data_IF_735385876391
#
_entry.id   IF_735385876391
#
_cell.length_a   1.000
_cell.length_b   1.000
_cell.length_c   1.000
_cell.angle_alpha   90.00
_cell.angle_beta   90.00
_cell.angle_gamma   90.00
#
_symmetry.space_group_name_H-M   'P 1'
#
loop_
_entity.id
_entity.type
_entity.pdbx_description
1 polymer ?
#
# COMPACT_ATOMS: atom_id res chain seq x y z
N UNK A 1 49.14 -24.08 -58.03
CA UNK A 1 47.46 -24.10 -57.84
C UNK A 1 47.22 -23.48 -56.20
N UNK A 2 48.39 -23.34 -55.40
CA UNK A 2 48.15 -23.18 -53.84
C UNK A 2 48.53 -20.87 -53.98
N UNK A 3 48.73 -20.69 -54.63
CA UNK A 3 48.33 -19.30 -54.94
C UNK A 3 47.42 -18.52 -55.60
N UNK A 4 46.57 -19.40 -56.64
CA UNK A 4 45.84 -18.93 -57.52
C UNK A 4 44.22 -19.26 -56.26
N UNK A 5 44.50 -20.28 -55.19
CA UNK A 5 43.41 -20.73 -54.26
C UNK A 5 43.49 -19.55 -53.24
N UNK A 6 44.25 -18.85 -52.80
CA UNK A 6 44.92 -17.70 -52.15
C UNK A 6 43.91 -16.46 -52.50
N UNK A 7 44.18 -16.24 -53.88
CA UNK A 7 43.42 -15.12 -54.60
C UNK A 7 42.13 -15.29 -54.62
N UNK A 8 41.88 -16.43 -54.67
CA UNK A 8 40.23 -16.52 -55.00
C UNK A 8 39.59 -15.97 -53.62
N UNK A 9 40.66 -16.69 -51.91
CA UNK A 9 40.07 -16.31 -50.74
C UNK A 9 40.01 -14.83 -50.75
N UNK A 10 41.14 -14.38 -51.05
CA UNK A 10 41.07 -12.57 -50.64
C UNK A 10 39.98 -11.99 -51.35
N UNK A 11 39.21 -12.73 -52.48
CA UNK A 11 38.42 -11.65 -53.65
C UNK A 11 36.58 -12.27 -52.79
N UNK A 12 36.54 -13.64 -51.99
CA UNK A 12 35.96 -13.60 -51.40
C UNK A 12 35.24 -12.84 -49.90
N UNK A 13 36.47 -12.33 -49.32
CA UNK A 13 36.44 -11.31 -48.27
C UNK A 13 36.91 -10.15 -48.55
N UNK A 14 36.90 -9.44 -49.81
CA UNK A 14 36.05 -8.35 -49.94
C UNK A 14 34.52 -7.70 -50.30
N UNK A 15 34.03 -9.11 -50.64
CA UNK A 15 32.67 -9.02 -50.61
C UNK A 15 31.29 -9.56 -49.46
N UNK A 16 32.00 -9.25 -48.48
CA UNK A 16 31.51 -8.98 -46.79
C UNK A 16 31.49 -7.94 -46.23
N UNK A 17 30.23 -7.14 -46.91
CA UNK A 17 29.81 -5.77 -46.33
C UNK A 17 29.19 -6.20 -44.91
N UNK A 18 29.90 -6.31 -43.93
CA UNK A 18 29.78 -6.53 -42.77
C UNK A 18 29.56 -4.92 -41.59
N UNK A 19 28.80 -4.38 -41.96
CA UNK A 19 28.68 -3.62 -41.79
C UNK A 19 27.03 -3.33 -41.00
N UNK A 20 26.70 -3.85 -40.64
CA UNK A 20 25.52 -4.25 -39.92
C UNK A 20 25.49 -3.81 -38.14
N UNK A 21 26.55 -2.92 -37.88
CA UNK A 21 26.51 -2.67 -36.33
C UNK A 21 24.60 -3.01 -35.93
N UNK A 22 24.83 -4.47 -35.04
CA UNK A 22 23.18 -4.45 -34.46
C UNK A 22 23.13 -3.81 -33.47
N UNK A 23 23.76 -2.67 -33.23
CA UNK A 23 23.16 -1.51 -32.14
C UNK A 23 23.31 0.02 -32.59
N UNK A 24 23.23 -0.02 -34.48
CA UNK A 24 22.78 1.18 -34.97
C UNK A 24 21.16 1.01 -34.67
N UNK A 25 21.12 2.30 -33.92
CA UNK A 25 19.86 2.59 -32.95
C UNK A 25 18.61 3.41 -34.44
N UNK A 26 17.90 2.40 -35.10
CA UNK A 26 17.59 2.53 -36.06
C UNK A 26 16.03 3.66 -35.27
N UNK A 27 15.67 5.01 -35.65
CA UNK A 27 14.65 5.83 -35.26
C UNK A 27 14.18 5.84 -33.92
N UNK A 28 14.61 6.75 -33.36
CA UNK A 28 13.72 7.10 -31.98
C UNK A 28 12.52 6.09 -31.56
N UNK A 29 12.74 5.32 -31.16
CA UNK A 29 12.01 4.28 -30.53
C UNK A 29 11.56 4.05 -29.49
N UNK A 30 10.75 5.59 -29.24
CA UNK A 30 10.53 5.89 -27.90
C UNK A 30 9.56 4.67 -27.32
N UNK A 31 10.29 3.96 -26.69
CA UNK A 31 10.10 2.68 -25.75
C UNK A 31 8.85 3.42 -25.16
N UNK A 32 7.92 3.52 -25.47
CA UNK A 32 6.69 4.45 -24.93
C UNK A 32 5.97 3.49 -23.74
N UNK A 33 7.11 3.30 -22.16
CA UNK A 33 6.54 2.35 -21.21
C UNK A 33 5.08 2.70 -21.08
N UNK A 34 4.21 1.38 -21.04
CA UNK A 34 2.89 1.40 -20.79
C UNK A 34 2.65 2.72 -19.70
N UNK A 35 1.62 3.04 -19.65
CA UNK A 35 1.38 4.02 -18.84
C UNK A 35 0.87 3.72 -17.36
N UNK A 36 1.54 4.69 -16.32
CA UNK A 36 1.37 4.23 -15.14
C UNK A 36 0.24 4.02 -14.62
N UNK A 37 -0.16 2.59 -14.31
CA UNK A 37 -1.55 2.33 -13.57
C UNK A 37 -2.25 3.03 -12.42
N UNK A 38 -3.51 3.79 -12.58
CA UNK A 38 -3.97 4.67 -11.37
C UNK A 38 -5.11 3.80 -10.90
N UNK A 39 -5.99 3.69 -12.30
CA UNK A 39 -7.46 2.90 -11.51
C UNK A 39 -7.96 1.94 -12.59
N UNK A 40 -8.77 0.76 -12.04
CA UNK A 40 -9.76 0.04 -13.57
C UNK A 40 -10.53 -0.38 -12.46
N UNK A 41 -11.41 -0.45 -13.48
CA UNK A 41 -13.08 -0.77 -12.64
C UNK A 41 -13.30 -2.29 -13.65
N UNK A 42 -13.96 -3.12 -12.47
CA UNK A 42 -14.32 -4.49 -13.11
C UNK A 42 -15.94 -4.85 -12.26
N UNK A 43 -16.46 -5.10 -13.38
CA UNK A 43 -17.63 -5.72 -13.25
C UNK A 43 -18.16 -7.07 -13.38
N UNK A 44 -18.82 -7.64 -12.12
CA UNK A 44 -19.29 -9.30 -12.56
C UNK A 44 -20.49 -9.45 -12.93
N UNK A 45 -20.40 -10.55 -13.73
CA UNK A 45 -21.96 -11.13 -14.48
C UNK A 45 -23.22 -11.17 -13.51
N UNK A 46 -24.15 -11.32 -14.04
CA UNK A 46 -25.31 -11.38 -13.21
C UNK A 46 -25.20 -12.39 -12.34
N UNK A 47 -24.20 -13.61 -12.47
CA UNK A 47 -24.54 -14.79 -11.84
C UNK A 47 -23.17 -15.04 -10.66
N UNK A 48 -22.43 -14.32 -10.96
CA UNK A 48 -21.35 -13.83 -9.79
C UNK A 48 -22.08 -13.70 -8.73
N UNK A 49 -21.67 -14.29 -7.30
CA UNK A 49 -22.00 -14.50 -6.22
C UNK A 49 -20.96 -14.70 -5.07
N UNK A 50 -19.85 -15.30 -5.35
CA UNK A 50 -18.87 -15.42 -4.83
C UNK A 50 -16.92 -15.17 -5.27
N UNK A 51 -16.12 -14.03 -5.37
CA UNK A 51 -15.10 -14.24 -5.68
C UNK A 51 -14.16 -14.96 -4.71
N UNK A 52 -13.11 -15.95 -5.62
CA UNK A 52 -13.09 -17.05 -5.22
C UNK A 52 -11.37 -16.28 -5.11
N UNK A 53 -10.66 -16.38 -5.90
CA UNK A 53 -9.05 -15.67 -5.97
C UNK A 53 -9.05 -14.50 -7.29
N UNK A 54 -8.00 -13.30 -6.89
CA UNK A 54 -7.50 -12.56 -7.86
C UNK A 54 -6.04 -12.73 -8.11
N UNK A 55 -6.14 -12.75 -9.05
CA UNK A 55 -4.57 -13.17 -9.67
C UNK A 55 -4.13 -11.94 -10.66
N UNK A 56 -2.89 -11.50 -10.25
CA UNK A 56 -2.41 -11.00 -10.82
C UNK A 56 -1.12 -11.04 -11.97
N UNK A 57 -1.05 -10.99 -13.03
CA UNK A 57 0.32 -11.38 -14.11
C UNK A 57 0.77 -10.34 -14.35
N UNK A 58 2.71 -10.18 -13.55
CA UNK A 58 3.13 -9.02 -14.19
C UNK A 58 4.75 -9.64 -15.17
N UNK A 59 5.32 -8.80 -15.78
CA UNK A 59 6.52 -8.77 -16.20
C UNK A 59 7.46 -8.17 -15.17
N UNK A 60 8.47 -9.32 -14.87
CA UNK A 60 9.75 -8.64 -14.20
C UNK A 60 10.72 -7.61 -15.28
N UNK A 61 11.39 -7.11 -14.23
CA UNK A 61 12.56 -6.10 -14.40
C UNK A 61 13.67 -6.73 -15.75
N UNK A 62 13.56 -8.32 -15.72
CA UNK A 62 14.50 -9.13 -16.67
C UNK A 62 13.35 -9.43 -17.61
N UNK A 63 12.27 -9.42 -17.64
CA UNK A 63 11.21 -9.75 -19.28
C UNK A 63 10.23 -10.96 -18.55
N UNK A 64 10.90 -11.52 -18.06
CA UNK A 64 10.32 -12.58 -17.51
C UNK A 64 8.90 -12.36 -16.94
N UNK A 65 7.74 -13.31 -16.80
CA UNK A 65 6.52 -13.39 -16.84
C UNK A 65 6.33 -14.29 -15.43
N UNK A 66 5.41 -13.11 -14.01
CA UNK A 66 5.79 -14.01 -12.73
C UNK A 66 3.38 -13.93 -12.67
N UNK A 67 3.26 -14.51 -11.24
CA UNK A 67 2.10 -14.46 -11.33
C UNK A 67 2.01 -14.20 -9.70
N UNK A 68 1.12 -13.39 -8.84
CA UNK A 68 0.63 -13.18 -7.72
C UNK A 68 -0.77 -13.49 -7.72
N UNK A 69 -1.12 -14.48 -6.38
CA UNK A 69 -2.26 -15.05 -6.36
C UNK A 69 -2.86 -14.69 -5.03
N UNK A 70 -4.12 -14.17 -4.99
CA UNK A 70 -4.33 -13.79 -3.63
C UNK A 70 -5.67 -14.77 -3.50
N UNK A 71 -5.92 -15.44 -2.76
CA UNK A 71 -6.99 -16.36 -1.96
C UNK A 71 -8.38 -15.17 -1.39
N UNK A 72 -9.57 -15.13 -2.02
CA UNK A 72 -10.32 -14.57 -1.48
C UNK A 72 -11.34 -15.13 -0.67
N UNK A 73 -12.13 -16.20 -1.62
CA UNK A 73 -13.29 -16.48 -0.86
C UNK A 73 -14.58 -15.93 -0.22
N UNK A 74 -14.94 -15.04 -0.85
CA UNK A 74 -16.28 -13.93 -0.22
C UNK A 74 -17.29 -13.64 -1.17
N UNK A 75 -18.66 -13.83 -0.17
CA UNK A 75 -19.13 -13.23 -1.16
C UNK A 75 -19.19 -11.63 -2.20
N UNK A 76 -19.72 -11.27 -3.08
CA UNK A 76 -19.87 -10.60 -3.79
C UNK A 76 -21.77 -10.03 -4.63
N UNK A 77 -21.59 -9.07 -4.13
CA UNK A 77 -22.81 -7.88 -5.77
C UNK A 77 -22.35 -7.94 -6.80
N UNK A 78 -23.32 -8.52 -7.93
CA UNK A 78 -23.07 -8.42 -9.17
C UNK A 78 -23.07 -6.88 -9.43
N UNK A 79 -24.53 -6.47 -8.66
CA UNK A 79 -24.97 -4.96 -8.87
C UNK A 79 -24.00 -3.77 -8.53
N UNK A 80 -23.11 -4.85 -7.93
CA UNK A 80 -21.99 -3.57 -7.37
C UNK A 80 -20.53 -3.02 -8.70
N UNK A 81 -20.26 -2.11 -8.15
CA UNK A 81 -18.52 -1.72 -9.14
C UNK A 81 -17.76 -1.91 -8.19
N UNK A 82 -16.38 -3.06 -8.68
CA UNK A 82 -15.12 -3.15 -7.78
C UNK A 82 -14.35 -2.35 -8.68
N UNK A 83 -13.21 -2.11 -7.87
CA UNK A 83 -12.28 -0.97 -8.32
C UNK A 83 -10.67 -1.35 -8.15
N UNK A 84 -9.52 -1.72 -9.02
CA UNK A 84 -8.18 -1.80 -8.46
C UNK A 84 -7.61 -0.50 -8.70
N UNK A 85 -7.21 0.32 -7.39
CA UNK A 85 -6.21 1.33 -7.47
C UNK A 85 -5.11 1.19 -6.86
N UNK A 86 -3.69 2.26 -7.14
CA UNK A 86 -2.68 2.30 -7.03
C UNK A 86 -2.38 3.23 -5.81
N UNK A 87 -1.46 3.51 -4.91
CA UNK A 87 -1.15 4.18 -4.07
C UNK A 87 0.23 4.14 -3.45
N UNK A 88 0.53 5.27 -3.69
CA UNK A 88 2.26 5.58 -3.18
C UNK A 88 2.15 5.29 -2.03
N UNK A 89 3.39 4.45 -1.16
CA UNK A 89 3.21 4.57 0.03
C UNK A 89 4.77 5.88 0.12
N UNK A 90 4.46 6.28 1.60
CA UNK A 90 5.25 7.62 1.60
C UNK A 90 6.95 6.77 1.48
N UNK A 91 7.37 7.90 1.10
CA UNK A 91 9.05 7.77 1.20
C UNK A 91 9.24 7.71 2.44
N UNK A 92 10.17 6.76 3.22
CA UNK A 92 11.17 7.28 4.42
C UNK A 92 12.49 7.54 4.51
N UNK A 93 12.60 7.96 3.14
CA UNK A 93 13.87 8.39 3.14
C UNK A 93 14.18 10.16 3.28
N UNK A 94 14.76 10.19 5.28
CA UNK A 94 15.83 10.87 5.38
C UNK A 94 15.81 10.69 6.95
N UNK A 95 16.14 9.43 7.07
CA UNK A 95 16.95 9.20 8.43
C UNK A 95 18.72 9.69 7.80
N UNK A 96 18.65 10.83 8.96
CA UNK A 96 20.42 10.86 8.92
C UNK A 96 20.78 10.17 9.72
N UNK A 97 21.74 8.89 8.80
CA UNK A 97 22.55 8.21 9.27
C UNK A 97 23.79 8.67 10.73
N UNK A 98 23.36 8.18 12.16
CA UNK A 98 23.91 8.81 13.17
C UNK A 98 24.37 6.85 13.17
N UNK A 99 25.26 7.09 12.85
CA UNK A 99 26.26 5.27 12.97
C UNK A 99 26.74 5.64 14.81
N UNK A 100 26.00 4.33 14.87
CA UNK A 100 26.12 3.69 16.24
C UNK A 100 26.63 2.00 16.09
N UNK A 101 27.05 1.85 15.90
CA UNK A 101 28.02 0.13 16.08
C UNK A 101 27.19 -0.59 16.64
N UNK A 102 26.09 -1.45 16.42
CA UNK A 102 25.54 -2.83 16.95
C UNK A 102 26.14 -3.84 16.11
N UNK A 103 26.30 -4.47 16.84
CA UNK A 103 26.91 -6.25 16.09
C UNK A 103 26.14 -7.02 15.64
N UNK A 104 26.47 -7.13 13.92
CA UNK A 104 25.91 -8.15 13.26
C UNK A 104 25.72 -9.55 14.43
N UNK A 105 24.29 -10.18 14.34
CA UNK A 105 24.24 -11.83 14.53
C UNK A 105 23.40 -12.22 13.42
N UNK A 106 24.17 -13.05 12.74
CA UNK A 106 23.13 -13.89 11.58
C UNK A 106 22.44 -14.67 11.70
N UNK A 107 21.31 -14.52 10.56
CA UNK A 107 20.64 -15.70 10.42
C UNK A 107 20.13 -16.76 11.08
N UNK A 108 18.62 -16.49 11.31
CA UNK A 108 17.54 -17.37 10.52
C UNK A 108 16.24 -17.32 9.69
N UNK A 109 16.27 -17.35 8.10
CA UNK A 109 15.42 -17.32 7.42
C UNK A 109 13.85 -18.23 8.54
N UNK A 110 13.12 -16.99 8.40
CA UNK A 110 11.92 -17.04 8.90
C UNK A 110 10.83 -16.84 7.34
N UNK A 111 9.98 -17.71 7.24
CA UNK A 111 8.98 -17.05 6.56
C UNK A 111 7.90 -16.88 7.52
N UNK A 112 8.20 -15.61 7.92
CA UNK A 112 6.66 -15.15 8.37
C UNK A 112 6.03 -14.54 7.08
N UNK A 113 5.48 -15.41 6.28
CA UNK A 113 4.21 -15.37 5.46
C UNK A 113 3.81 -13.39 6.49
N UNK A 114 4.55 -12.84 6.88
CA UNK A 114 3.62 -11.41 7.07
C UNK A 114 2.11 -11.50 6.62
N UNK A 115 1.07 -11.93 7.60
CA UNK A 115 -0.09 -11.68 7.27
C UNK A 115 -0.51 -10.22 6.90
N UNK A 116 -0.63 -9.37 5.92
CA UNK A 116 -0.42 -8.38 5.68
C UNK A 116 -1.96 -7.82 5.84
N UNK A 117 -2.67 -7.35 7.38
CA UNK A 117 -3.88 -7.16 7.23
C UNK A 117 -4.32 -5.58 6.22
N UNK A 118 -4.79 -5.97 5.59
CA UNK A 118 -5.59 -4.99 4.49
C UNK A 118 -6.11 -3.99 4.72
N UNK A 119 -6.10 -2.12 5.27
CA UNK A 119 -6.99 -1.89 6.16
C UNK A 119 -8.63 -1.88 5.20
N UNK A 120 -9.29 -1.47 5.76
CA UNK A 120 -10.91 -1.04 5.05
C UNK A 120 -10.89 0.10 4.38
N UNK A 121 -10.82 1.06 5.14
CA UNK A 121 -10.55 2.60 5.03
C UNK A 121 -9.28 2.95 5.27
N UNK A 122 -8.84 4.28 4.43
CA UNK A 122 -8.22 5.09 5.20
C UNK A 122 -8.71 6.30 4.66
N UNK A 123 -8.24 7.69 5.55
CA UNK A 123 -8.45 8.45 5.15
C UNK A 123 -7.84 9.66 5.93
N UNK A 124 -7.71 11.20 5.53
CA UNK A 124 -6.82 12.12 6.47
C UNK A 124 -8.62 12.67 6.88
N UNK A 125 -8.02 12.99 8.19
CA UNK A 125 -9.14 13.82 8.76
C UNK A 125 -8.46 15.51 8.83
N UNK A 126 -7.57 15.49 8.87
CA UNK A 126 -6.77 17.03 8.67
C UNK A 126 -5.08 16.33 8.16
N UNK A 127 -4.52 17.04 7.71
CA UNK A 127 -2.87 16.89 7.68
C UNK A 127 -2.21 16.58 8.76
N UNK A 128 -2.84 17.44 9.75
CA UNK A 128 -1.90 16.38 11.18
C UNK A 128 -1.84 14.75 11.45
N UNK A 129 -3.50 14.34 11.07
CA UNK A 129 -4.35 13.58 11.83
C UNK A 129 -4.95 12.47 10.33
N UNK A 130 -4.82 11.35 10.35
CA UNK A 130 -5.43 10.61 9.37
C UNK A 130 -5.56 9.07 10.19
N UNK A 131 -6.58 8.33 9.73
CA UNK A 131 -6.93 7.17 9.85
C UNK A 131 -6.30 5.68 9.03
N UNK A 132 -6.18 4.69 9.83
CA UNK A 132 -6.69 3.30 9.34
C UNK A 132 -7.51 2.45 9.72
N UNK A 133 -8.92 1.87 8.91
CA UNK A 133 -9.48 1.34 9.74
C UNK A 133 -9.39 -0.07 9.38
N UNK A 134 -9.40 -1.33 9.73
CA UNK A 134 -9.26 -2.37 9.94
C UNK A 134 -10.47 -3.56 10.38
N UNK A 135 -10.77 -4.52 10.58
CA UNK A 135 -11.50 -5.20 11.28
C UNK A 135 -11.41 -5.16 12.27
N UNK A 136 -10.66 -5.44 13.24
CA UNK A 136 -11.06 -5.27 14.16
C UNK A 136 -10.12 -4.28 15.60
N UNK A 137 -9.04 -3.35 14.47
CA UNK A 137 -8.20 -2.28 14.96
C UNK A 137 -8.20 -1.13 13.69
N UNK A 138 -8.15 -0.11 14.49
CA UNK A 138 -8.26 1.12 14.07
C UNK A 138 -6.77 1.76 14.34
N UNK A 139 -5.72 2.31 13.50
CA UNK A 139 -4.93 2.99 13.39
C UNK A 139 -4.70 4.50 13.09
N UNK A 140 -4.63 5.55 13.99
CA UNK A 140 -4.20 6.72 14.43
C UNK A 140 -2.94 7.20 14.06
N UNK A 141 -2.71 8.46 13.04
CA UNK A 141 -1.30 8.49 12.15
C UNK A 141 -1.39 9.68 12.74
N UNK A 142 -0.64 9.86 13.97
CA UNK A 142 -0.39 11.81 14.06
C UNK A 142 1.16 11.85 14.89
N UNK A 143 1.69 12.93 14.78
CA UNK A 143 2.85 13.03 15.58
C UNK A 143 2.53 13.53 17.08
N UNK A 144 1.49 14.21 17.60
CA UNK A 144 0.83 14.25 18.50
C UNK A 144 0.74 13.67 20.01
N UNK A 145 1.05 14.14 21.08
CA UNK A 145 1.20 12.96 21.94
C UNK A 145 -0.37 12.56 22.57
N UNK A 146 -0.96 11.66 22.69
CA UNK A 146 -1.90 11.01 23.07
C UNK A 146 -1.65 11.27 24.75
N UNK A 147 -2.80 12.06 26.00
CA UNK A 147 -2.65 12.29 27.12
C UNK A 147 -3.86 11.21 27.74
N UNK A 148 -4.81 11.21 27.48
CA UNK A 148 -5.70 10.31 27.64
C UNK A 148 -6.61 9.23 26.77
N UNK A 149 -7.06 8.17 27.47
CA UNK A 149 -7.60 6.96 26.73
C UNK A 149 -8.85 7.01 27.50
N UNK A 150 -10.14 6.50 27.70
CA UNK A 150 -11.18 5.78 28.33
C UNK A 150 -12.46 5.38 27.58
N UNK A 151 -12.87 4.25 27.92
CA UNK A 151 -14.46 3.80 27.20
C UNK A 151 -15.77 4.29 27.63
N UNK A 152 -16.76 5.18 26.89
CA UNK A 152 -18.15 5.45 27.50
C UNK A 152 -18.94 4.79 26.71
N UNK A 153 -20.10 3.67 27.90
CA UNK A 153 -21.11 3.10 27.23
C UNK A 153 -22.32 3.70 27.09
N UNK A 154 -23.05 3.71 25.90
CA UNK A 154 -24.39 3.68 25.98
C UNK A 154 -24.44 5.12 25.29
N UNK A 155 -24.06 5.65 24.22
CA UNK A 155 -23.82 4.26 22.38
C UNK A 155 -21.79 4.07 23.33
N UNK A 156 -21.54 2.81 23.11
CA UNK A 156 -20.25 2.27 23.04
C UNK A 156 -19.26 3.57 22.40
N UNK A 157 -18.33 3.70 22.91
CA UNK A 157 -17.36 4.55 22.73
C UNK A 157 -16.03 4.38 22.78
N UNK A 158 -15.10 4.87 21.95
CA UNK A 158 -13.44 5.12 22.99
C UNK A 158 -13.47 6.56 22.35
N UNK A 159 -12.98 6.91 23.55
CA UNK A 159 -12.63 8.51 23.60
C UNK A 159 -11.00 8.97 23.65
N UNK A 160 -10.32 9.26 22.99
CA UNK A 160 -8.70 9.68 23.17
C UNK A 160 -8.69 11.46 22.89
N UNK A 161 -7.76 11.54 23.82
CA UNK A 161 -7.10 12.98 23.51
C UNK A 161 -5.99 13.30 22.99
N UNK A 162 -5.58 14.31 22.32
CA UNK A 162 -3.93 14.13 22.17
C UNK A 162 -4.01 16.24 21.95
N UNK A 163 -2.43 15.95 22.74
CA UNK A 163 -1.89 17.48 22.84
C UNK A 163 -1.68 17.86 21.68
N UNK A 164 -2.28 19.33 21.12
CA UNK A 164 -2.41 19.85 20.45
C UNK A 164 -2.99 21.44 20.73
N UNK A 165 -2.03 22.40 19.67
CA UNK A 165 -2.67 23.73 20.29
C UNK A 165 -3.50 23.94 18.80
N UNK A 166 -4.03 23.61 17.67
CA UNK A 166 -4.30 23.63 16.54
C UNK A 166 -5.71 23.92 16.59
N UNK A 167 -6.40 24.74 16.83
CA UNK A 167 -8.32 24.71 16.50
C UNK A 167 -8.24 24.18 15.02
N UNK A 168 -9.39 23.21 14.75
CA UNK A 168 -9.80 22.93 13.87
C UNK A 168 -10.93 22.79 13.78
N UNK A 169 -11.95 22.81 12.63
CA UNK A 169 -13.23 22.60 13.24
C UNK A 169 -14.14 21.19 13.15
N UNK A 170 -15.09 21.00 13.82
CA UNK A 170 -15.07 20.13 13.83
C UNK A 170 -15.71 18.81 12.72
N UNK A 171 -15.52 17.53 12.90
CA UNK A 171 -15.69 16.79 11.83
C UNK A 171 -16.51 15.73 12.07
N UNK A 172 -17.37 14.58 11.22
CA UNK A 172 -18.08 13.46 11.89
C UNK A 172 -17.70 13.04 10.69
N UNK A 173 -17.47 11.61 10.88
CA UNK A 173 -16.46 11.04 9.94
C UNK A 173 -17.19 9.19 9.97
N UNK A 174 -18.00 9.13 9.05
CA UNK A 174 -19.04 7.60 8.93
C UNK A 174 -18.30 6.85 8.81
N UNK A 175 -17.99 5.55 9.21
CA UNK A 175 -17.24 4.71 8.86
C UNK A 175 -18.39 3.69 8.10
N UNK A 176 -17.67 2.99 7.22
CA UNK A 176 -18.72 1.74 6.37
C UNK A 176 -18.12 0.35 6.79
N UNK A 177 -18.97 -0.62 6.51
CA UNK A 177 -18.43 -2.06 6.74
C UNK A 177 -18.05 -2.48 8.02
N UNK A 178 -17.66 -1.67 9.03
CA UNK A 178 -16.77 -2.08 10.20
C UNK A 178 -16.99 -1.99 11.37
N UNK A 179 -16.92 -2.73 12.35
CA UNK A 179 -17.53 -2.67 13.73
C UNK A 179 -17.05 -1.27 14.33
N UNK A 180 -15.80 -0.44 13.57
CA UNK A 180 -15.97 1.05 14.13
C UNK A 180 -16.98 1.87 13.22
N UNK A 181 -17.69 2.78 13.94
CA UNK A 181 -19.52 3.07 12.72
C UNK A 181 -18.72 4.39 12.76
N UNK A 182 -18.22 5.46 13.68
CA UNK A 182 -17.95 6.70 13.34
C UNK A 182 -16.88 7.44 14.17
N UNK A 183 -16.09 8.75 13.78
CA UNK A 183 -14.91 9.38 14.42
C UNK A 183 -15.65 10.75 14.78
N UNK A 184 -15.61 10.67 15.80
CA UNK A 184 -15.82 12.77 15.77
C UNK A 184 -14.92 13.37 16.39
N UNK A 185 -14.53 14.33 15.29
CA UNK A 185 -13.37 15.03 15.82
C UNK A 185 -13.89 16.04 16.43
N UNK A 186 -13.41 16.39 17.73
CA UNK A 186 -13.64 18.09 18.07
C UNK A 186 -11.87 18.88 18.72
N UNK A 187 -12.14 19.84 18.78
CA UNK A 187 -10.98 21.02 19.14
C UNK A 187 -11.40 21.55 20.38
N UNK A 188 -10.30 21.14 21.74
CA UNK A 188 -10.32 21.92 22.28
C UNK A 188 -9.30 22.99 23.14
N UNK A 189 -9.05 23.15 24.22
CA UNK A 189 -8.09 24.32 24.62
C UNK A 189 -6.94 23.15 24.82
N UNK A 190 -6.28 23.21 24.25
CA UNK A 190 -4.68 22.48 24.23
C UNK A 190 -4.85 21.02 23.88
N UNK A 191 -5.66 20.56 23.50
CA UNK A 191 -5.91 19.22 23.22
C UNK A 191 -6.77 19.11 22.03
N UNK A 192 -7.09 17.93 21.08
CA UNK A 192 -8.30 17.45 20.02
C UNK A 192 -8.62 16.31 20.60
N UNK A 193 -9.88 16.10 20.72
CA UNK A 193 -10.57 14.65 21.04
C UNK A 193 -11.34 14.08 19.81
N UNK A 194 -10.53 12.80 19.59
CA UNK A 194 -11.31 11.67 18.45
C UNK A 194 -12.61 11.29 19.36
N UNK A 195 -13.82 10.72 19.16
CA UNK A 195 -14.94 10.03 19.73
C UNK A 195 -14.84 8.63 18.79
N UNK A 196 -14.94 7.71 18.88
CA UNK A 196 -14.88 6.87 18.29
C UNK A 196 -15.56 6.06 18.48
N UNK A 197 -17.16 5.61 17.93
CA UNK A 197 -18.10 5.11 18.04
C UNK A 197 -17.70 3.60 17.77
N UNK A 198 -18.69 2.74 18.11
CA UNK A 198 -18.28 1.31 17.72
C UNK A 198 -20.09 0.71 18.04
N UNK A 199 -19.98 -0.33 17.70
CA UNK A 199 -21.07 -1.21 17.32
C UNK A 199 -21.54 -2.01 18.41
N UNK A 200 -20.49 -2.39 19.73
CA UNK A 200 -21.19 -2.88 20.50
C UNK A 200 -20.16 -2.50 21.73
N UNK A 201 -19.94 -3.38 23.04
CA UNK A 201 -19.32 -3.20 23.65
C UNK A 201 -17.82 -3.99 23.74
N UNK A 202 -16.76 -3.55 23.82
CA UNK A 202 -15.55 -4.08 23.33
C UNK A 202 -13.97 -3.69 24.88
N UNK A 203 -13.33 -4.56 24.85
CA UNK A 203 -12.32 -4.50 25.27
C UNK A 203 -11.34 -3.46 24.48
N UNK A 204 -10.54 -2.83 24.69
CA UNK A 204 -9.35 -2.29 23.74
C UNK A 204 -8.18 -2.29 24.29
N UNK A 205 -7.13 -2.55 23.72
CA UNK A 205 -5.62 -1.94 23.65
C UNK A 205 -4.77 -0.64 22.94
N UNK A 206 -4.64 0.18 23.79
CA UNK A 206 -3.73 1.53 22.85
C UNK A 206 -2.12 0.57 22.36
N UNK A 207 -1.73 0.44 21.47
CA UNK A 207 -0.23 0.34 21.20
C UNK A 207 0.44 1.57 20.54
N UNK A 208 1.18 2.12 21.09
CA UNK A 208 2.16 3.32 20.42
C UNK A 208 3.23 2.93 19.27
N UNK A 209 3.28 3.32 18.13
CA UNK A 209 4.49 3.12 17.43
C UNK A 209 4.72 4.47 16.99
N UNK A 210 5.68 4.74 15.94
CA UNK A 210 6.66 5.68 15.28
C UNK A 210 5.76 6.92 14.73
N UNK A 211 4.66 6.45 14.30
CA UNK A 211 3.88 6.93 13.42
C UNK A 211 2.36 7.87 13.88
N UNK A 212 2.19 6.81 15.26
CA UNK A 212 0.87 6.83 16.19
C UNK A 212 0.37 5.95 16.91
N UNK A 213 -0.68 5.92 17.00
CA UNK A 213 -1.54 5.01 18.34
C UNK A 213 -2.24 3.84 17.19
N UNK A 214 -1.80 2.47 17.71
CA UNK A 214 -3.17 1.49 17.13
C UNK A 214 -4.06 0.80 18.40
N UNK A 215 -5.15 0.83 17.95
CA UNK A 215 -6.35 0.57 18.62
C UNK A 215 -6.59 -0.71 18.66
N UNK A 216 -6.77 -1.65 19.39
CA UNK A 216 -6.99 -3.33 18.86
C UNK A 216 -8.18 -3.76 19.92
N UNK A 217 -9.41 -3.61 19.23
CA UNK A 217 -10.89 -4.09 19.91
C UNK A 217 -10.12 -5.55 20.58
N UNK A 218 -10.49 -6.25 21.67
CA UNK A 218 -10.35 -7.40 21.80
C UNK A 218 -11.51 -8.30 22.49
#
# INVERSE_FOLDING_TARGET
MKTRILAIFFIFTSLLYADENPFKTDQNITLVAPPEFQKEEVKFNSSARILKSISFNYINLDGSEDKIDLDVNKSIDWHDTYTISRFKSPDPSKVLDVSVTIPEKNSSKQNSTANVEIPLQVAKIYDFISYAVYKNKIKLNTSDEMITDFSVGNPSKIVIDFRSKMISPTKNIRLSNSIFKRIDFGSHKGYYRLVIYLDGTYNYNIQKDATGYMINLL
#
